data_IF_736679419010
#
_entry.id   IF_736679419010
#
_cell.length_a   1.000
_cell.length_b   1.000
_cell.length_c   1.000
_cell.angle_alpha   90.00
_cell.angle_beta   90.00
_cell.angle_gamma   90.00
#
_symmetry.space_group_name_H-M   'P 1'
#
loop_
_entity.id
_entity.type
_entity.pdbx_description
1 polymer ?
#
# COMPACT_ATOMS: atom_id res chain seq x y z
N UNK A 1 -24.93 19.78 -74.33
CA UNK A 1 -25.25 19.48 -72.48
C UNK A 1 -25.47 18.18 -72.75
N UNK A 2 -24.83 17.52 -71.80
CA UNK A 2 -24.70 18.63 -70.11
C UNK A 2 -23.65 17.11 -70.19
N UNK A 3 -22.48 18.14 -68.89
CA UNK A 3 -21.48 17.63 -68.44
C UNK A 3 -21.96 16.51 -67.12
N UNK A 4 -21.81 15.45 -66.94
CA UNK A 4 -21.72 14.97 -66.07
C UNK A 4 -20.42 14.93 -64.69
N UNK A 5 -21.11 15.20 -63.73
CA UNK A 5 -19.65 16.41 -62.38
C UNK A 5 -19.71 14.81 -61.38
N UNK A 6 -18.37 14.80 -61.11
CA UNK A 6 -17.81 14.00 -60.09
C UNK A 6 -18.13 14.24 -58.44
N UNK A 7 -18.23 13.71 -58.06
CA UNK A 7 -18.84 13.25 -56.52
C UNK A 7 -17.49 12.19 -55.67
N UNK A 8 -16.72 12.94 -55.71
CA UNK A 8 -15.27 11.88 -54.56
C UNK A 8 -16.15 12.26 -53.06
N UNK A 9 -16.31 11.58 -52.36
CA UNK A 9 -16.80 11.67 -51.18
C UNK A 9 -15.60 11.09 -50.27
N UNK A 10 -15.01 12.46 -49.06
CA UNK A 10 -13.68 11.59 -48.48
C UNK A 10 -14.15 11.57 -47.18
N UNK A 11 -13.56 10.35 -46.41
CA UNK A 11 -14.27 9.53 -45.46
C UNK A 11 -13.40 10.69 -44.70
N UNK A 12 -14.43 10.96 -43.33
CA UNK A 12 -13.85 11.83 -42.50
C UNK A 12 -13.79 10.44 -41.56
N UNK A 13 -12.69 10.87 -40.80
CA UNK A 13 -12.10 10.19 -39.22
C UNK A 13 -12.53 10.56 -38.25
N UNK A 14 -12.80 10.77 -37.41
CA UNK A 14 -13.07 11.39 -36.06
C UNK A 14 -12.06 10.65 -35.18
N UNK A 15 -10.83 11.10 -35.22
CA UNK A 15 -9.82 10.92 -33.82
C UNK A 15 -10.53 11.53 -32.66
N UNK A 16 -10.72 10.42 -31.79
CA UNK A 16 -11.48 10.65 -30.42
C UNK A 16 -10.48 11.15 -29.29
N UNK A 17 -11.15 12.29 -28.41
CA UNK A 17 -10.56 13.10 -27.80
C UNK A 17 -10.06 12.30 -26.05
N UNK A 18 -8.43 12.41 -26.45
CA UNK A 18 -8.08 12.83 -25.51
C UNK A 18 -8.08 13.96 -24.19
N UNK A 19 -9.25 13.13 -23.53
CA UNK A 19 -9.65 13.68 -22.06
C UNK A 19 -9.23 12.82 -20.69
N UNK A 20 -7.85 12.60 -20.67
CA UNK A 20 -7.35 11.79 -19.55
C UNK A 20 -7.12 13.22 -18.64
N UNK A 21 -7.88 13.82 -18.16
CA UNK A 21 -8.00 14.65 -16.78
C UNK A 21 -8.61 14.13 -15.87
N UNK A 22 -8.70 13.02 -15.82
CA UNK A 22 -9.83 12.67 -14.53
C UNK A 22 -8.98 12.84 -13.36
N UNK A 23 -8.84 13.60 -12.22
CA UNK A 23 -8.10 13.59 -10.74
C UNK A 23 -8.44 12.74 -10.45
N UNK A 24 -7.55 11.33 -10.36
CA UNK A 24 -7.77 10.46 -9.25
C UNK A 24 -8.78 11.27 -8.13
N UNK A 25 -10.26 10.81 -7.17
CA UNK A 25 -10.39 10.90 -5.92
C UNK A 25 -9.58 10.88 -5.37
N UNK A 26 -9.31 10.87 -4.85
CA UNK A 26 -7.63 11.01 -3.47
C UNK A 26 -8.31 10.12 -2.39
N UNK A 27 -9.54 9.67 -2.49
CA UNK A 27 -10.05 8.66 -1.67
C UNK A 27 -10.13 7.12 -2.57
N UNK A 28 -9.87 7.40 -3.34
CA UNK A 28 -10.15 5.59 -4.09
C UNK A 28 -8.88 5.34 -3.98
N UNK A 29 -8.83 3.80 -3.92
CA UNK A 29 -7.53 2.80 -3.83
C UNK A 29 -6.31 3.55 -5.02
N UNK A 30 -4.96 3.23 -4.58
CA UNK A 30 -3.98 3.44 -6.14
C UNK A 30 -4.77 1.86 -7.04
N UNK A 31 -4.83 2.31 -8.35
CA UNK A 31 -5.38 1.10 -9.34
C UNK A 31 -4.01 0.18 -9.10
N UNK A 32 -2.75 0.82 -9.25
CA UNK A 32 -1.47 -0.07 -9.65
C UNK A 32 -1.15 -0.93 -8.57
N UNK A 33 -1.57 -0.70 -7.22
CA UNK A 33 -1.09 -1.24 -6.15
C UNK A 33 -2.13 -2.44 -5.90
N UNK A 34 -3.13 -2.33 -6.01
CA UNK A 34 -4.12 -3.04 -6.48
C UNK A 34 -3.89 -4.25 -7.75
N UNK A 35 -3.29 -3.97 -8.95
CA UNK A 35 -2.64 -4.98 -9.33
C UNK A 35 -1.61 -5.52 -8.85
N UNK A 36 -0.64 -5.23 -8.39
CA UNK A 36 0.60 -5.44 -7.77
C UNK A 36 -0.18 -6.74 -6.50
N UNK A 37 -1.23 -6.25 -5.73
CA UNK A 37 -1.95 -7.39 -5.12
C UNK A 37 -2.04 -8.69 -5.91
N UNK A 38 -2.21 -8.95 -7.29
CA UNK A 38 -2.07 -10.09 -8.00
C UNK A 38 -1.01 -10.66 -8.12
N UNK A 39 0.16 -9.75 -8.20
CA UNK A 39 1.16 -10.58 -7.77
C UNK A 39 2.38 -10.81 -6.80
N UNK A 40 1.52 -10.64 -5.80
CA UNK A 40 2.04 -10.71 -4.05
C UNK A 40 1.95 -12.10 -3.93
N UNK A 41 2.99 -12.87 -3.62
CA UNK A 41 2.81 -13.88 -3.08
C UNK A 41 3.08 -14.17 -1.13
N UNK A 42 3.46 -13.26 -0.78
CA UNK A 42 3.90 -13.02 0.82
C UNK A 42 3.68 -11.86 1.00
N UNK A 43 3.52 -11.60 2.44
CA UNK A 43 3.74 -10.20 2.99
C UNK A 43 4.51 -10.52 4.16
N UNK A 44 5.43 -9.73 4.23
CA UNK A 44 6.67 -9.01 5.30
C UNK A 44 5.93 -8.20 6.49
N UNK A 45 6.01 -8.69 7.62
CA UNK A 45 5.44 -7.61 8.87
C UNK A 45 6.84 -7.85 9.65
N UNK A 46 6.97 -6.59 9.61
CA UNK A 46 8.03 -5.85 10.46
C UNK A 46 7.72 -4.96 11.66
N UNK A 47 8.20 -5.24 12.48
CA UNK A 47 8.16 -4.33 13.90
C UNK A 47 9.19 -4.29 14.51
N UNK A 48 9.61 -3.51 14.23
CA UNK A 48 11.00 -2.48 15.02
C UNK A 48 12.13 -3.40 13.88
N UNK A 49 13.27 -3.77 14.64
CA UNK A 49 14.13 -4.94 14.02
C UNK A 49 13.81 -6.47 14.07
N UNK A 50 12.41 -6.12 14.19
CA UNK A 50 11.89 -8.16 13.96
C UNK A 50 11.01 -7.95 12.66
N UNK A 51 11.28 -8.99 11.81
CA UNK A 51 10.29 -9.48 11.17
C UNK A 51 9.86 -10.72 10.56
N UNK A 52 8.45 -10.90 10.09
CA UNK A 52 8.13 -12.41 9.62
C UNK A 52 7.29 -12.29 8.86
N UNK A 53 7.30 -13.39 7.83
CA UNK A 53 6.89 -13.37 6.67
C UNK A 53 6.13 -14.51 6.41
N UNK A 54 4.70 -14.32 5.92
CA UNK A 54 3.34 -14.76 5.63
C UNK A 54 3.31 -14.66 4.18
N UNK A 55 3.20 -16.21 4.16
CA UNK A 55 2.79 -16.88 2.97
C UNK A 55 1.71 -17.71 2.44
N UNK A 56 0.52 -16.74 2.83
CA UNK A 56 -0.66 -17.59 2.88
C UNK A 56 -1.32 -16.29 2.08
N UNK A 57 -1.73 -17.24 0.96
CA UNK A 57 -2.91 -16.40 0.02
C UNK A 57 -4.03 -15.72 0.34
N UNK A 58 -4.93 -16.48 1.70
CA UNK A 58 -5.76 -16.22 2.15
C UNK A 58 -5.09 -14.51 3.22
N UNK A 59 -4.52 -14.41 3.77
CA UNK A 59 -3.46 -13.11 4.21
C UNK A 59 -2.83 -11.97 3.28
N UNK A 60 -2.37 -12.20 2.23
CA UNK A 60 -2.59 -11.47 1.25
C UNK A 60 -3.83 -10.99 0.60
N UNK A 61 -5.08 -11.95 0.30
CA UNK A 61 -6.24 -11.62 0.06
C UNK A 61 -7.12 -11.19 1.20
N UNK A 62 -6.69 -10.93 2.21
CA UNK A 62 -7.10 -10.30 3.10
C UNK A 62 -6.53 -8.94 3.25
N UNK A 63 -5.76 -8.87 2.70
CA UNK A 63 -5.10 -7.39 3.27
C UNK A 63 -5.72 -6.81 1.98
N UNK A 64 -5.41 -7.04 0.45
CA UNK A 64 -5.75 -6.39 -0.82
C UNK A 64 -7.38 -6.15 -0.55
N UNK A 65 -8.20 -6.96 0.43
CA UNK A 65 -9.43 -6.57 0.50
C UNK A 65 -9.47 -5.45 1.29
N UNK A 66 -8.90 -5.33 2.66
CA UNK A 66 -8.64 -4.31 3.49
C UNK A 66 -8.14 -2.64 2.78
N UNK A 67 -7.09 -2.81 1.91
CA UNK A 67 -6.52 -1.98 0.93
C UNK A 67 -7.88 -1.07 0.02
N UNK A 68 -8.39 -2.54 -0.44
CA UNK A 68 -9.17 -1.92 -1.55
C UNK A 68 -10.61 -0.81 -0.92
N UNK A 69 -10.95 -1.60 0.47
CA UNK A 69 -12.38 -0.71 0.60
C UNK A 69 -11.88 0.51 1.95
N UNK A 70 -10.38 0.71 1.52
CA UNK A 70 -10.16 1.43 2.95
C UNK A 70 -10.52 3.00 2.34
N UNK A 71 -11.23 3.95 2.81
CA UNK A 71 -10.97 5.44 2.73
C UNK A 71 -9.54 6.22 2.62
N UNK A 72 -9.28 6.19 1.59
CA UNK A 72 -7.72 6.68 1.57
C UNK A 72 -7.88 8.41 1.88
N UNK A 73 -6.63 9.26 1.84
CA UNK A 73 -6.99 10.96 2.12
C UNK A 73 -4.96 11.10 1.97
N UNK A 74 -5.02 11.77 1.38
CA UNK A 74 -3.57 12.96 1.09
C UNK A 74 -3.63 13.08 2.71
N UNK A 75 -2.13 13.06 2.76
CA UNK A 75 -1.78 13.41 4.03
C UNK A 75 -0.79 14.84 3.90
N UNK A 76 -1.25 15.79 4.61
CA UNK A 76 -0.47 16.55 4.72
C UNK A 76 0.55 17.61 5.70
N UNK A 77 0.38 17.04 6.68
CA UNK A 77 1.21 16.94 7.78
C UNK A 77 2.01 16.54 7.94
N UNK A 78 3.01 16.94 9.44
CA UNK A 78 3.95 16.54 9.77
C UNK A 78 4.58 14.90 9.56
N UNK A 79 4.97 14.24 9.48
CA UNK A 79 4.97 12.80 8.91
C UNK A 79 5.21 12.05 10.93
N UNK A 80 4.45 10.87 11.71
CA UNK A 80 4.77 10.32 12.84
C UNK A 80 6.31 10.45 12.55
N UNK A 81 6.43 10.35 14.14
CA UNK A 81 8.19 9.97 14.30
C UNK A 81 8.31 8.57 14.59
N UNK A 82 7.03 7.53 14.97
CA UNK A 82 7.08 6.22 14.88
C UNK A 82 6.86 5.42 12.92
N UNK A 83 6.83 6.51 12.01
CA UNK A 83 6.49 6.12 10.67
C UNK A 83 7.25 5.08 10.08
N UNK A 84 7.23 3.77 9.82
CA UNK A 84 8.42 2.77 9.73
C UNK A 84 8.28 2.07 11.07
N UNK A 85 8.30 2.08 12.19
CA UNK A 85 8.44 1.02 12.77
C UNK A 85 7.82 0.03 13.04
N UNK A 86 6.67 -0.25 12.14
CA UNK A 86 5.35 -1.44 11.94
C UNK A 86 5.47 -0.96 10.09
N UNK A 87 5.96 -2.07 9.56
CA UNK A 87 5.67 -1.78 8.02
C UNK A 87 5.00 -3.24 7.81
N UNK A 88 4.41 -2.79 6.63
CA UNK A 88 3.88 -4.53 5.61
C UNK A 88 4.43 -3.96 4.65
N UNK A 89 4.65 -4.96 3.91
CA UNK A 89 5.80 -5.29 2.49
C UNK A 89 5.28 -6.47 1.40
N UNK A 90 4.56 -5.82 0.40
CA UNK A 90 4.20 -6.75 -0.50
C UNK A 90 5.52 -7.58 -1.24
N UNK A 91 5.82 -8.86 -1.34
CA UNK A 91 6.40 -9.28 -1.80
C UNK A 91 6.14 -10.98 -2.91
N UNK A 92 7.10 -10.48 -4.02
CA UNK A 92 6.92 -11.48 -5.10
C UNK A 92 8.55 -12.58 -4.78
N UNK A 93 8.54 -13.42 -4.40
CA UNK A 93 9.93 -14.07 -3.88
C UNK A 93 10.86 -13.20 -2.66
N UNK A 94 11.72 -12.61 -3.75
CA UNK A 94 12.64 -11.53 -3.00
C UNK A 94 12.35 -10.09 -3.24
N UNK A 95 11.39 -9.84 -4.46
CA UNK A 95 10.99 -8.90 -4.53
C UNK A 95 10.21 -8.06 -3.64
N UNK A 96 10.23 -6.81 -3.22
CA UNK A 96 9.18 -5.60 -3.16
C UNK A 96 9.00 -5.11 -3.93
N UNK A 97 7.20 -4.99 -3.88
CA UNK A 97 6.30 -4.79 -4.59
C UNK A 97 6.09 -3.19 -4.06
N UNK A 98 5.25 -3.35 -2.68
CA UNK A 98 5.25 -2.22 -1.79
C UNK A 98 5.40 -2.03 -0.82
N UNK A 99 5.31 -0.88 0.02
CA UNK A 99 5.62 -0.42 1.01
C UNK A 99 4.49 0.05 1.65
N UNK A 100 4.12 -0.41 3.20
CA UNK A 100 2.84 0.11 3.72
C UNK A 100 3.55 0.32 5.44
N UNK A 101 3.47 1.24 6.10
CA UNK A 101 3.46 1.75 6.93
C UNK A 101 2.39 1.55 8.10
N UNK A 102 2.43 1.49 8.98
CA UNK A 102 0.81 1.33 9.91
C UNK A 102 1.03 2.11 11.27
N UNK A 103 0.37 3.15 11.60
CA UNK A 103 0.39 3.68 13.51
C UNK A 103 -0.71 3.79 13.48
N UNK A 104 -1.69 2.73 13.59
CA UNK A 104 -3.08 2.72 13.67
C UNK A 104 -4.01 3.34 12.76
N UNK A 105 -3.19 3.95 11.34
CA UNK A 105 -3.65 4.14 10.31
C UNK A 105 -2.75 3.05 9.55
N UNK A 106 -3.44 2.94 7.93
CA UNK A 106 -2.62 2.52 7.00
C UNK A 106 -1.72 3.48 6.37
N UNK A 107 -0.51 3.06 5.97
CA UNK A 107 0.01 4.10 5.67
C UNK A 107 0.22 3.92 3.74
N UNK A 108 0.03 4.53 2.81
CA UNK A 108 0.59 4.33 1.70
C UNK A 108 2.08 5.36 1.42
N UNK A 109 3.47 4.81 1.43
CA UNK A 109 4.38 5.55 1.72
C UNK A 109 5.43 5.36 0.54
N UNK A 110 5.19 5.71 -0.54
CA UNK A 110 5.77 5.85 -1.61
C UNK A 110 6.13 6.73 -2.25
N UNK A 111 6.48 7.89 -1.54
CA UNK A 111 7.31 8.81 -1.93
C UNK A 111 7.33 10.14 -1.03
N UNK A 112 8.15 10.94 0.12
CA UNK A 112 8.16 12.02 0.95
C UNK A 112 6.94 13.14 0.73
N UNK A 113 6.37 13.04 -0.91
CA UNK A 113 5.62 14.13 -0.73
C UNK A 113 4.07 13.78 -1.20
N UNK A 114 4.14 12.51 -1.27
CA UNK A 114 2.27 11.76 -1.68
C UNK A 114 2.29 10.61 -0.79
N UNK A 115 2.09 10.62 0.41
CA UNK A 115 1.88 9.76 1.52
C UNK A 115 0.67 10.04 1.56
N UNK A 116 -0.06 8.93 1.84
CA UNK A 116 -1.89 8.81 1.83
C UNK A 116 -2.09 7.97 2.93
N UNK A 117 -3.31 8.48 3.56
CA UNK A 117 -3.46 7.94 4.77
C UNK A 117 -4.99 6.87 5.03
N UNK A 118 -5.28 5.71 5.34
CA UNK A 118 -6.48 5.49 5.72
C UNK A 118 -6.86 4.80 6.92
N UNK A 119 -8.06 4.98 7.69
CA UNK A 119 -8.40 4.87 8.98
C UNK A 119 -8.89 3.80 8.34
N UNK A 120 -9.34 2.61 9.04
CA UNK A 120 -9.60 1.37 8.96
C UNK A 120 -10.77 0.93 9.89
N UNK A 121 -11.73 0.26 9.56
CA UNK A 121 -12.68 -0.19 10.39
C UNK A 121 -11.89 -1.10 11.89
N UNK A 122 -12.80 -0.94 12.58
CA UNK A 122 -12.29 -1.99 13.79
C UNK A 122 -12.08 -3.04 13.82
N UNK A 123 -12.86 -3.72 12.76
CA UNK A 123 -12.24 -5.12 12.25
C UNK A 123 -10.89 -5.00 11.74
N UNK A 124 -10.65 -4.31 11.02
CA UNK A 124 -9.30 -4.58 9.62
C UNK A 124 -8.59 -3.88 10.86
N UNK A 125 -8.51 -3.31 11.88
CA UNK A 125 -7.54 -2.73 12.33
C UNK A 125 -7.31 -3.82 13.19
N UNK A 126 -7.99 -4.66 13.91
CA UNK A 126 -7.43 -5.72 14.65
C UNK A 126 -7.19 -6.58 14.05
N UNK A 127 -7.58 -6.64 12.62
CA UNK A 127 -6.88 -7.96 11.86
C UNK A 127 -5.31 -7.51 11.35
N UNK A 128 -5.31 -6.37 11.24
CA UNK A 128 -3.72 -5.96 11.12
C UNK A 128 -3.13 -6.30 12.33
N UNK A 129 -3.77 -5.34 13.85
CA UNK A 129 -2.77 -5.95 14.82
C UNK A 129 -2.56 -6.87 15.04
N UNK A 130 -3.20 -7.92 14.50
CA UNK A 130 -2.65 -9.36 15.00
C UNK A 130 -1.95 -9.89 13.59
N UNK A 131 -1.54 -9.51 12.67
CA UNK A 131 -0.50 -10.00 11.99
C UNK A 131 0.89 -9.30 12.69
N UNK A 132 0.83 -8.38 13.48
CA UNK A 132 2.38 -7.95 14.28
C UNK A 132 2.25 -8.20 15.41
N UNK A 133 1.63 -8.95 15.86
CA UNK A 133 1.07 -10.44 17.14
C UNK A 133 2.05 -11.69 17.17
N UNK A 134 2.28 -11.34 15.23
CA UNK A 134 3.16 -12.74 15.23
C UNK A 134 5.26 -12.54 15.03
N UNK A 135 4.73 -11.21 14.97
CA UNK A 135 6.63 -11.27 14.74
C UNK A 135 6.44 -11.70 16.27
N UNK A 136 7.83 -12.51 16.61
CA UNK A 136 8.20 -13.03 17.30
C UNK A 136 9.13 -11.67 18.18
N UNK A 137 7.93 -11.47 19.94
CA UNK A 137 8.84 -10.74 21.07
C UNK A 137 10.41 -11.05 20.97
N UNK A 138 11.74 -10.55 20.27
CA UNK A 138 12.82 -10.55 20.37
C UNK A 138 12.91 -10.38 22.31
N UNK A 139 13.56 -11.76 22.52
CA UNK A 139 14.23 -11.18 24.17
C UNK A 139 15.20 -9.89 24.01
N UNK A 140 14.40 -9.02 24.04
CA UNK A 140 15.09 -7.60 24.93
C UNK A 140 16.82 -7.81 25.45
N UNK A 141 17.89 -7.86 24.85
CA UNK A 141 19.68 -7.89 25.65
C UNK A 141 18.99 -7.92 27.12
N UNK A 142 18.70 -8.73 28.10
CA UNK A 142 18.96 -8.43 29.32
C UNK A 142 20.31 -7.71 29.92
N UNK A 143 20.18 -6.53 29.42
CA UNK A 143 21.83 -5.79 29.90
C UNK A 143 22.56 -6.41 31.29
N UNK A 144 23.33 -7.71 31.53
CA UNK A 144 23.86 -8.01 32.52
C UNK A 144 23.10 -7.37 33.95
N UNK A 145 22.36 -7.37 35.25
CA UNK A 145 22.35 -6.76 36.15
C UNK A 145 24.24 -6.58 36.88
N UNK A 146 24.20 -5.35 36.66
CA UNK A 146 25.73 -5.49 37.28
C UNK A 146 25.55 -5.94 38.40
N UNK A 147 26.16 -6.80 39.08
CA UNK A 147 26.46 -6.94 40.46
C UNK A 147 27.15 -5.68 41.52
N UNK A 148 26.27 -4.88 41.80
CA UNK A 148 27.29 -3.91 42.65
C UNK A 148 27.51 -4.53 43.83
N UNK A 149 28.76 -4.96 43.58
CA UNK A 149 29.48 -5.60 45.36
C UNK A 149 29.70 -4.43 45.80
N UNK A 150 28.73 -3.58 46.79
CA UNK A 150 29.02 -2.76 47.73
C UNK A 150 30.47 -3.10 48.88
N UNK A 151 31.32 -2.38 48.76
CA UNK A 151 32.74 -2.48 50.29
C UNK A 151 31.95 -2.27 51.35
#
# INVERSE_FOLDING_TARGET
MEASMRLTMPIIIPLLAAAFGCQFSSHAPNPQWLADFQKTDSILIRNHDQQHVIADAEAVNRLRNVYENAKWKPYWHTLPGNLGDRTIDLQNGETNLRHFSYTGSLWETESYTENRTAELSDSDARWIESLFALVPDGESPQLPKSQITKP
#
